data_IF_809802793078
#
_entry.id   IF_809802793078
#
_cell.length_a   1.000
_cell.length_b   1.000
_cell.length_c   1.000
_cell.angle_alpha   90.00
_cell.angle_beta   90.00
_cell.angle_gamma   90.00
#
_symmetry.space_group_name_H-M   'P 1'
#
loop_
_entity.id
_entity.type
_entity.pdbx_description
1 polymer ?
#
# COMPACT_ATOMS: atom_id res chain seq x y z
N UNK A 1 -31.74 39.68 -45.74
CA UNK A 1 -31.67 38.29 -44.89
C UNK A 1 -30.94 37.33 -45.28
N UNK A 2 -29.29 37.20 -45.33
CA UNK A 2 -28.75 37.29 -44.05
C UNK A 2 -27.11 37.21 -44.24
N UNK A 3 -26.29 38.57 -44.22
CA UNK A 3 -25.10 38.67 -43.93
C UNK A 3 -24.73 37.98 -43.00
N UNK A 4 -24.30 36.52 -42.84
CA UNK A 4 -23.85 35.56 -42.15
C UNK A 4 -22.19 36.54 -41.25
N UNK A 5 -22.12 36.93 -40.50
CA UNK A 5 -20.68 37.64 -39.86
C UNK A 5 -20.30 35.98 -39.11
N UNK A 6 -19.29 35.82 -39.82
CA UNK A 6 -17.75 34.79 -39.47
C UNK A 6 -16.71 35.63 -39.07
N UNK A 7 -17.29 36.14 -37.67
CA UNK A 7 -15.81 36.50 -36.62
C UNK A 7 -14.72 35.49 -36.55
N UNK A 8 -13.76 35.44 -37.21
CA UNK A 8 -12.71 34.47 -36.78
C UNK A 8 -12.49 34.77 -35.71
N UNK A 9 -12.16 32.92 -34.71
CA UNK A 9 -12.01 33.27 -33.44
C UNK A 9 -10.24 32.76 -33.20
N UNK A 10 -9.71 34.05 -32.93
CA UNK A 10 -8.49 34.33 -33.15
C UNK A 10 -8.31 33.48 -31.76
N UNK A 11 -7.79 32.29 -31.99
CA UNK A 11 -6.96 31.44 -31.24
C UNK A 11 -5.05 32.38 -30.62
N UNK A 12 -5.20 32.95 -29.51
CA UNK A 12 -3.74 33.18 -29.49
C UNK A 12 -3.37 32.18 -29.25
N UNK A 13 -2.25 31.64 -30.09
CA UNK A 13 -1.52 30.45 -30.08
C UNK A 13 -0.49 30.48 -28.06
N UNK A 14 -0.53 29.77 -27.43
CA UNK A 14 0.27 29.36 -26.30
C UNK A 14 1.41 29.95 -26.02
N UNK A 15 1.61 30.97 -24.88
CA UNK A 15 2.99 31.20 -24.80
C UNK A 15 3.92 30.37 -24.22
N UNK A 16 5.04 30.00 -24.75
CA UNK A 16 5.81 29.25 -24.31
C UNK A 16 5.93 29.50 -22.41
N UNK A 17 6.42 30.42 -22.23
CA UNK A 17 6.19 30.56 -20.57
C UNK A 17 5.35 29.83 -19.78
N UNK A 18 3.73 30.37 -20.17
CA UNK A 18 3.02 29.69 -20.08
C UNK A 18 3.09 28.16 -19.80
N UNK A 19 3.19 27.55 -20.80
CA UNK A 19 3.35 25.49 -21.49
C UNK A 19 4.55 25.23 -20.40
N UNK A 20 5.42 25.98 -20.32
CA UNK A 20 6.67 25.70 -19.04
C UNK A 20 6.35 25.93 -17.45
N UNK A 21 5.65 26.97 -17.08
CA UNK A 21 4.98 27.49 -16.45
C UNK A 21 4.18 26.17 -15.98
N UNK A 22 3.16 25.48 -16.82
CA UNK A 22 2.39 24.08 -16.61
C UNK A 22 3.46 23.46 -16.24
N UNK A 23 4.23 22.97 -16.95
CA UNK A 23 4.89 21.63 -17.14
C UNK A 23 5.91 21.39 -15.84
N UNK A 24 6.19 23.04 -15.14
CA UNK A 24 7.24 22.78 -13.94
C UNK A 24 6.23 22.39 -12.51
N UNK A 25 5.03 22.96 -13.11
CA UNK A 25 3.89 22.90 -11.91
C UNK A 25 3.48 21.62 -11.68
N UNK A 26 3.03 20.89 -12.92
CA UNK A 26 2.62 19.66 -12.79
C UNK A 26 3.84 18.76 -12.57
N UNK A 27 4.75 18.95 -13.40
CA UNK A 27 5.91 17.76 -12.34
C UNK A 27 6.80 18.13 -10.89
N UNK A 28 6.76 19.60 -10.56
CA UNK A 28 6.54 19.08 -8.99
C UNK A 28 5.54 18.65 -8.01
N UNK A 29 3.82 18.63 -8.73
CA UNK A 29 2.97 17.76 -8.23
C UNK A 29 3.29 16.55 -8.26
N UNK A 30 3.53 15.77 -9.48
CA UNK A 30 3.22 14.77 -10.25
C UNK A 30 4.70 13.90 -9.50
N UNK A 31 5.50 14.69 -9.12
CA UNK A 31 6.89 14.19 -8.34
C UNK A 31 6.72 14.13 -6.88
N UNK A 32 6.04 15.08 -6.41
CA UNK A 32 5.53 14.84 -4.49
C UNK A 32 4.53 13.63 -4.27
N UNK A 33 3.76 13.70 -5.49
CA UNK A 33 2.66 12.45 -5.13
C UNK A 33 3.45 11.32 -4.77
N UNK A 34 4.19 11.05 -5.96
CA UNK A 34 4.75 9.87 -6.22
C UNK A 34 6.00 9.53 -5.01
N UNK A 35 6.30 10.27 -4.62
CA UNK A 35 7.05 9.90 -3.69
C UNK A 35 6.40 9.41 -2.53
N UNK A 36 5.31 10.23 -2.20
CA UNK A 36 4.46 9.93 -0.89
C UNK A 36 4.25 8.65 -1.22
N UNK A 37 3.36 8.21 -2.23
CA UNK A 37 2.84 7.46 -2.82
C UNK A 37 3.52 5.59 -2.40
N UNK A 38 4.77 5.97 -2.93
CA UNK A 38 5.88 5.02 -2.73
C UNK A 38 6.39 4.80 -1.07
N UNK A 39 6.32 5.76 -0.29
CA UNK A 39 6.26 5.61 1.24
C UNK A 39 4.59 4.88 1.49
N UNK A 40 3.49 5.37 1.30
CA UNK A 40 2.20 4.79 1.53
C UNK A 40 2.36 3.48 1.45
N UNK A 41 2.78 2.96 -0.03
CA UNK A 41 2.86 1.41 -0.31
C UNK A 41 3.86 0.41 0.87
N UNK A 42 4.58 1.35 0.94
CA UNK A 42 5.67 0.69 2.26
C UNK A 42 4.60 -0.03 3.79
N UNK A 43 4.44 1.50 3.87
CA UNK A 43 3.08 1.20 5.02
C UNK A 43 2.27 0.20 5.03
N UNK A 44 1.29 0.44 3.71
CA UNK A 44 0.14 -0.63 3.92
C UNK A 44 0.99 -2.19 3.86
N UNK A 45 1.89 -2.67 3.02
CA UNK A 45 2.29 -3.50 3.03
C UNK A 45 2.81 -4.20 4.80
N UNK A 46 3.59 -3.30 5.74
CA UNK A 46 3.49 -3.87 7.23
C UNK A 46 2.81 -4.02 7.99
N UNK A 47 1.81 -3.37 7.61
CA UNK A 47 -0.19 -3.09 8.12
C UNK A 47 -0.65 -4.25 7.79
N UNK A 48 -0.19 -5.12 6.37
CA UNK A 48 -0.84 -6.27 6.22
C UNK A 48 -0.06 -7.43 6.77
N UNK A 49 1.29 -7.14 6.95
CA UNK A 49 1.47 -8.03 7.28
C UNK A 49 1.11 -8.46 8.44
N UNK A 50 1.24 -7.16 9.55
CA UNK A 50 0.83 -7.07 11.16
C UNK A 50 -0.63 -7.94 11.02
N UNK A 51 -1.20 -7.43 10.42
CA UNK A 51 -2.83 -8.40 10.55
C UNK A 51 -2.71 -9.66 9.74
N UNK A 52 -2.14 -10.21 9.35
CA UNK A 52 -2.03 -11.38 8.85
C UNK A 52 -1.53 -12.14 10.16
N UNK A 53 0.03 -11.91 10.50
CA UNK A 53 0.59 -12.31 11.91
C UNK A 53 -0.34 -12.91 12.96
N UNK A 54 -1.49 -11.80 12.97
CA UNK A 54 -2.57 -11.55 14.58
C UNK A 54 -3.47 -12.80 13.95
N UNK A 55 -4.00 -13.03 12.80
CA UNK A 55 -4.97 -13.73 11.99
C UNK A 55 -4.07 -15.11 12.34
N UNK A 56 -2.94 -15.57 12.21
CA UNK A 56 -2.10 -17.04 12.32
C UNK A 56 -2.40 -17.20 13.97
N UNK A 57 -1.98 -16.18 14.64
CA UNK A 57 -1.74 -16.17 15.95
C UNK A 57 -3.07 -16.46 16.90
N UNK A 58 -4.19 -16.36 16.20
CA UNK A 58 -5.57 -16.82 16.58
C UNK A 58 -5.51 -17.91 16.19
N UNK A 59 -5.20 -17.84 15.21
CA UNK A 59 -5.40 -19.50 14.69
C UNK A 59 -5.05 -20.63 15.34
N UNK A 60 -3.75 -20.42 15.29
CA UNK A 60 -2.78 -21.06 16.45
C UNK A 60 -2.98 -21.56 18.06
N UNK A 61 -3.67 -20.11 18.73
CA UNK A 61 -4.27 -20.15 19.83
C UNK A 61 -5.38 -21.11 20.07
N UNK A 62 -6.46 -21.20 19.01
CA UNK A 62 -7.50 -22.57 18.70
C UNK A 62 -7.24 -23.59 18.62
N UNK A 63 -6.05 -23.52 18.15
CA UNK A 63 -5.51 -25.15 17.99
C UNK A 63 -5.28 -25.57 19.13
N UNK A 64 -4.15 -24.87 19.94
CA UNK A 64 -3.82 -25.21 20.73
C UNK A 64 -5.55 -25.54 22.41
N UNK A 65 -6.45 -25.11 22.19
CA UNK A 65 -7.41 -24.43 22.95
C UNK A 65 -8.03 -25.90 22.75
N UNK A 66 -8.08 -26.36 21.33
CA UNK A 66 -8.55 -28.13 21.03
C UNK A 66 -7.73 -28.93 21.09
N UNK A 67 -6.41 -28.88 21.70
CA UNK A 67 -5.34 -29.69 21.76
C UNK A 67 -4.70 -30.70 20.75
N UNK A 68 -4.63 -29.99 19.71
CA UNK A 68 -3.77 -29.50 18.97
C UNK A 68 -2.87 -29.47 18.82
N UNK A 69 -1.97 -30.05 17.69
CA UNK A 69 -0.44 -29.30 17.90
C UNK A 69 -0.17 -28.18 17.37
N UNK A 70 0.68 -26.99 17.52
CA UNK A 70 0.96 -25.98 17.06
C UNK A 70 2.04 -25.81 15.72
N UNK A 71 1.58 -25.44 14.71
CA UNK A 71 2.32 -25.47 13.61
C UNK A 71 3.53 -24.55 13.92
N UNK A 72 5.20 -25.09 13.42
CA UNK A 72 6.09 -24.15 13.30
C UNK A 72 6.20 -23.77 12.24
N UNK A 73 5.65 -23.79 11.14
CA UNK A 73 5.74 -22.67 10.34
C UNK A 73 4.25 -22.60 9.47
N UNK A 74 4.12 -21.61 8.51
CA UNK A 74 2.90 -21.13 7.51
C UNK A 74 3.58 -20.13 6.21
N UNK A 75 3.10 -20.89 5.41
CA UNK A 75 3.29 -19.91 4.15
C UNK A 75 2.21 -19.50 3.61
N UNK A 76 1.89 -18.17 3.50
CA UNK A 76 0.72 -17.12 2.92
C UNK A 76 1.25 -15.77 2.37
N UNK A 77 0.72 -15.85 0.90
CA UNK A 77 0.89 -15.06 0.23
C UNK A 77 2.16 -14.47 -0.47
N UNK A 78 3.12 -15.86 -0.20
CA UNK A 78 4.66 -16.28 -0.98
C UNK A 78 5.67 -15.22 0.62
N UNK A 79 4.85 -15.42 1.68
CA UNK A 79 5.27 -15.41 2.73
C UNK A 79 5.41 -15.95 3.93
N UNK A 80 6.98 -16.31 4.42
CA UNK A 80 6.88 -17.21 5.34
C UNK A 80 6.93 -16.92 6.54
N UNK A 81 6.10 -17.34 7.36
CA UNK A 81 5.83 -16.82 9.09
C UNK A 81 6.05 -18.38 9.89
N UNK A 82 6.88 -18.05 10.36
CA UNK A 82 7.80 -18.67 11.85
C UNK A 82 6.94 -18.61 12.74
N UNK A 83 6.63 -19.60 13.18
CA UNK A 83 5.21 -19.78 14.82
C UNK A 83 6.05 -20.73 15.69
N UNK A 84 6.36 -19.65 17.12
CA UNK A 84 6.69 -20.52 18.09
C UNK A 84 5.37 -20.81 19.61
N UNK A 85 4.77 -21.52 19.77
CA UNK A 85 3.97 -21.56 20.85
C UNK A 85 4.29 -22.20 22.21
N UNK A 86 4.09 -21.67 22.98
CA UNK A 86 5.05 -21.68 24.63
C UNK A 86 3.40 -21.77 25.29
N UNK A 87 2.81 -22.79 25.87
CA UNK A 87 1.66 -22.46 26.97
C UNK A 87 0.56 -22.04 26.61
N UNK A 88 1.18 -20.73 26.83
CA UNK A 88 -0.65 -19.82 26.45
C UNK A 88 0.36 -18.45 25.47
N UNK A 89 1.02 -18.66 25.02
CA UNK A 89 2.05 -17.70 24.31
C UNK A 89 2.03 -17.81 23.13
N UNK A 90 1.57 -17.13 21.97
CA UNK A 90 2.11 -18.07 20.49
C UNK A 90 2.51 -16.77 20.02
N UNK A 91 3.93 -16.82 19.88
CA UNK A 91 4.39 -16.15 18.82
C UNK A 91 5.15 -16.51 17.24
N UNK A 92 4.13 -15.20 16.44
CA UNK A 92 4.05 -15.15 15.24
C UNK A 92 5.77 -14.27 14.09
N UNK A 93 6.62 -14.72 14.11
CA UNK A 93 7.84 -13.89 13.17
C UNK A 93 7.95 -13.80 11.90
N UNK A 94 7.85 -12.98 10.75
CA UNK A 94 7.70 -12.97 9.80
C UNK A 94 8.57 -11.74 9.19
N UNK A 95 9.19 -11.48 7.75
CA UNK A 95 9.71 -10.48 7.23
C UNK A 95 10.07 -9.01 8.04
N UNK A 96 8.85 -8.16 8.10
CA UNK A 96 8.46 -6.85 8.17
C UNK A 96 8.82 -6.82 10.55
N UNK A 97 8.71 -8.00 10.85
CA UNK A 97 8.39 -7.99 12.53
C UNK A 97 7.76 -9.02 12.88
N UNK A 98 7.31 -8.98 14.36
CA UNK A 98 7.05 -10.46 15.50
C UNK A 98 5.64 -9.92 16.02
N UNK A 99 4.87 -10.54 16.38
CA UNK A 99 3.28 -10.24 16.98
C UNK A 99 3.24 -11.18 17.78
N UNK A 100 2.91 -11.21 19.17
CA UNK A 100 2.66 -12.37 20.15
C UNK A 100 1.49 -12.19 20.60
N UNK A 101 0.69 -13.59 20.87
CA UNK A 101 -0.53 -13.08 21.63
C UNK A 101 -0.66 -14.36 22.70
#
# INVERSE_FOLDING_TARGET
MISSLYRPLKYKGMNLFSLLMTLTLFSGIFLSINQWLTHQRQSAVKIYQDLQAISIAHNQQQRLFMGLSCQTQIEQNQLIFHLHCHKNKVTVRYPTGETSL
#
